data_IF_642110515473
#
_entry.id   IF_642110515473
#
_cell.length_a   1.000
_cell.length_b   1.000
_cell.length_c   1.000
_cell.angle_alpha   90.00
_cell.angle_beta   90.00
_cell.angle_gamma   90.00
#
_symmetry.space_group_name_H-M   'P 1'
#
loop_
_entity.id
_entity.type
_entity.pdbx_description
1 polymer ?
#
# COMPACT_ATOMS: atom_id res chain seq x y z
N UNK A 1 -12.59 10.84 1.19
CA UNK A 1 -11.72 11.37 0.64
C UNK A 1 -10.97 10.03 -0.68
N UNK A 2 -11.24 10.60 -1.50
CA UNK A 2 -10.30 9.51 -2.38
C UNK A 2 -9.04 9.56 -2.77
N UNK A 3 -8.06 8.36 -1.62
CA UNK A 3 -6.60 8.86 -2.45
C UNK A 3 -6.41 7.96 -3.50
N UNK A 4 -5.34 8.29 -4.66
CA UNK A 4 -4.74 7.63 -5.49
C UNK A 4 -3.42 7.70 -5.62
N UNK A 5 -3.15 5.73 -5.57
CA UNK A 5 -1.61 5.45 -5.39
C UNK A 5 -1.51 4.93 -6.96
N UNK A 6 -0.08 5.48 -7.02
CA UNK A 6 0.50 4.60 -8.59
C UNK A 6 1.17 3.69 -7.81
N UNK A 7 0.96 1.84 -8.81
CA UNK A 7 1.36 0.60 -8.71
C UNK A 7 2.57 0.42 -9.76
N UNK A 8 3.06 -0.32 -9.72
CA UNK A 8 3.79 -0.89 -10.54
C UNK A 8 3.26 -2.63 -10.71
N UNK A 9 3.09 -2.93 -12.11
CA UNK A 9 2.42 -4.35 -12.45
C UNK A 9 3.43 -5.27 -13.32
N UNK A 10 3.82 -6.06 -12.62
CA UNK A 10 4.74 -6.87 -13.28
C UNK A 10 4.21 -8.28 -13.66
N UNK A 11 4.07 -8.90 -14.82
CA UNK A 11 4.14 -10.02 -14.91
C UNK A 11 5.33 -11.49 -14.41
N UNK A 12 5.08 -12.11 -14.27
CA UNK A 12 5.76 -13.25 -13.45
C UNK A 12 5.20 -14.71 -14.01
N UNK A 13 6.23 -15.76 -13.86
CA UNK A 13 5.81 -17.18 -13.76
C UNK A 13 4.38 -17.49 -13.36
N UNK A 14 4.11 -16.70 -11.95
CA UNK A 14 3.36 -17.61 -11.45
C UNK A 14 2.34 -16.50 -11.64
N UNK A 15 2.71 -15.36 -12.04
CA UNK A 15 1.13 -14.99 -12.06
C UNK A 15 1.61 -13.37 -12.45
N UNK A 16 1.06 -12.63 -11.82
CA UNK A 16 1.26 -11.01 -11.57
C UNK A 16 1.87 -10.76 -10.07
N UNK A 17 2.75 -9.87 -10.21
CA UNK A 17 3.33 -9.23 -9.31
C UNK A 17 3.03 -7.67 -8.92
N UNK A 18 2.71 -6.83 -7.77
CA UNK A 18 2.12 -5.55 -7.70
C UNK A 18 2.93 -4.86 -6.68
N UNK A 19 3.30 -4.04 -6.67
CA UNK A 19 3.77 -3.06 -5.60
C UNK A 19 3.65 -1.42 -5.65
N UNK A 20 3.55 -1.05 -4.59
CA UNK A 20 3.23 0.83 -4.82
C UNK A 20 4.05 1.08 -3.60
N UNK A 21 4.65 1.95 -4.89
CA UNK A 21 6.31 2.48 -4.80
C UNK A 21 6.03 3.60 -3.27
N UNK A 22 4.78 4.58 -3.64
CA UNK A 22 4.82 5.47 -2.57
C UNK A 22 4.73 4.98 -1.44
N UNK A 23 4.79 3.62 -0.92
CA UNK A 23 4.33 3.16 0.57
C UNK A 23 5.37 1.77 0.50
N UNK A 24 6.65 1.97 1.17
CA UNK A 24 7.81 1.12 1.40
C UNK A 24 7.18 -0.46 1.67
N UNK A 25 7.51 -1.54 1.05
CA UNK A 25 7.16 -2.87 1.68
C UNK A 25 5.59 -3.68 1.35
N UNK A 26 5.24 -2.35 0.61
CA UNK A 26 3.67 -2.60 0.55
C UNK A 26 3.59 -3.38 -1.16
N UNK A 27 3.45 -4.56 -0.97
CA UNK A 27 3.58 -5.24 -2.79
C UNK A 27 2.65 -6.18 -2.41
N UNK A 28 2.15 -6.75 -3.71
CA UNK A 28 0.64 -8.10 -3.65
C UNK A 28 1.45 -9.03 -4.75
N UNK A 29 0.20 -9.54 -4.97
CA UNK A 29 0.66 -10.63 -6.08
C UNK A 29 -0.63 -11.55 -6.00
N UNK A 30 -1.32 -11.70 -7.65
CA UNK A 30 -2.27 -12.43 -7.56
C UNK A 30 -2.06 -13.45 -9.03
N UNK A 31 -3.01 -14.31 -9.23
CA UNK A 31 -3.04 -15.67 -10.80
C UNK A 31 -2.85 -14.64 -11.84
N UNK A 32 -3.88 -13.49 -11.96
CA UNK A 32 -4.38 -12.23 -12.84
C UNK A 32 -4.28 -11.01 -12.42
N UNK A 33 -3.98 -9.95 -13.44
CA UNK A 33 -4.40 -8.45 -13.26
C UNK A 33 -5.02 -7.82 -12.56
N UNK A 34 -6.28 -8.18 -12.73
CA UNK A 34 -7.20 -8.31 -11.59
C UNK A 34 -6.76 -8.77 -10.53
N UNK A 35 -6.59 -10.31 -10.38
CA UNK A 35 -6.86 -10.54 -8.75
C UNK A 35 -5.54 -9.60 -8.19
N UNK A 36 -4.40 -9.84 -8.91
CA UNK A 36 -3.41 -8.36 -7.90
C UNK A 36 -3.63 -6.89 -8.19
N UNK A 37 -4.51 -6.74 -8.69
CA UNK A 37 -4.71 -5.35 -8.71
C UNK A 37 -5.78 -5.14 -7.65
N UNK A 38 -6.94 -5.98 -7.14
CA UNK A 38 -7.54 -6.28 -5.81
C UNK A 38 -6.51 -6.36 -4.80
N UNK A 39 -5.81 -7.23 -4.77
CA UNK A 39 -5.00 -7.41 -3.93
C UNK A 39 -3.86 -6.34 -3.15
N UNK A 40 -3.59 -5.72 -4.29
CA UNK A 40 -2.34 -4.11 -4.05
C UNK A 40 -3.42 -3.67 -3.35
N UNK A 41 -4.94 -3.46 -3.78
CA UNK A 41 -5.88 -2.45 -3.20
C UNK A 41 -6.00 -2.80 -1.27
N UNK A 42 -6.38 -3.89 -1.40
CA UNK A 42 -6.32 -4.31 0.51
C UNK A 42 -5.20 -4.50 0.78
N UNK A 43 -4.04 -4.39 0.41
CA UNK A 43 -2.65 -3.91 0.97
C UNK A 43 -2.34 -2.91 1.74
N UNK A 44 -2.73 -2.07 0.32
CA UNK A 44 -2.82 -0.57 0.62
C UNK A 44 -3.56 -0.02 1.79
N UNK A 45 -4.65 -0.76 2.05
CA UNK A 45 -5.56 -0.56 3.18
C UNK A 45 -4.63 -0.63 4.17
N UNK A 46 -4.67 -2.46 4.36
CA UNK A 46 -3.87 -2.32 5.65
C UNK A 46 -2.80 -1.65 6.42
N UNK A 47 -1.67 -1.20 4.86
CA UNK A 47 -0.96 -0.56 5.61
C UNK A 47 -1.02 0.72 5.97
N UNK A 48 -2.20 1.27 5.46
CA UNK A 48 -2.36 2.72 5.97
C UNK A 48 -3.23 2.52 7.25
N UNK A 49 -3.97 1.51 7.62
CA UNK A 49 -5.00 1.36 8.52
C UNK A 49 -4.00 0.43 10.08
N UNK A 50 -2.84 0.06 9.96
CA UNK A 50 -1.52 -0.32 10.71
C UNK A 50 -0.99 0.64 10.86
N UNK A 51 -0.93 2.00 10.13
CA UNK A 51 -0.15 3.27 10.61
C UNK A 51 -1.15 4.21 11.23
N UNK A 52 -2.29 4.31 10.76
CA UNK A 52 -3.28 5.12 11.75
C UNK A 52 -3.38 4.39 13.17
N UNK A 53 -3.53 3.17 13.23
CA UNK A 53 -3.55 2.40 14.29
C UNK A 53 -2.27 2.30 15.14
N UNK A 54 -1.65 2.29 14.84
CA UNK A 54 -0.15 2.65 15.44
C UNK A 54 -0.08 4.14 16.18
N UNK A 55 -0.30 4.85 15.69
CA UNK A 55 -0.88 6.29 15.67
C UNK A 55 -1.67 6.46 16.98
N UNK A 56 -2.82 6.01 16.47
CA UNK A 56 -3.76 6.29 18.16
C UNK A 56 -2.88 5.62 19.30
N UNK A 57 -2.52 4.47 18.99
CA UNK A 57 -1.81 4.04 20.52
C UNK A 57 -0.85 4.79 21.44
N UNK A 58 -0.37 5.53 20.22
CA UNK A 58 1.16 6.75 20.61
C UNK A 58 0.66 7.86 21.22
N UNK A 59 1.59 8.36 22.18
CA UNK A 59 1.52 9.77 22.47
C UNK A 59 1.67 10.57 20.81
N UNK A 60 0.65 11.06 20.37
CA UNK A 60 0.77 11.51 19.36
C UNK A 60 0.91 12.98 19.10
N UNK A 61 2.06 13.49 18.32
CA UNK A 61 2.40 14.77 18.35
C UNK A 61 2.56 14.99 17.30
N UNK A 62 2.27 16.48 16.60
CA UNK A 62 2.53 16.96 15.09
C UNK A 62 3.45 17.67 15.20
N UNK A 63 4.78 17.33 14.98
CA UNK A 63 6.15 18.23 14.34
C UNK A 63 5.97 19.02 12.69
N UNK A 64 5.95 20.40 12.64
CA UNK A 64 6.10 20.66 11.59
C UNK A 64 7.08 20.89 11.09
N UNK A 65 7.40 20.39 9.78
CA UNK A 65 8.98 20.36 9.20
C UNK A 65 8.48 21.66 7.99
N UNK A 66 9.72 22.27 7.67
CA UNK A 66 9.71 23.15 6.87
C UNK A 66 10.92 22.51 5.86
N UNK A 67 10.56 22.48 4.72
CA UNK A 67 11.81 21.87 3.85
C UNK A 67 12.17 22.94 2.79
#
# INVERSE_FOLDING_TARGET
MTMRYKIALKKTDEGYSVSCPALPGCWSQGNDEQEALSNIKTAIEEYLGAIADSLTEEDIREVEVTV
#
